data_IF_220091874032
#
_entry.id   IF_220091874032
#
_cell.length_a   1.000
_cell.length_b   1.000
_cell.length_c   1.000
_cell.angle_alpha   90.00
_cell.angle_beta   90.00
_cell.angle_gamma   90.00
#
_symmetry.space_group_name_H-M   'P 1'
#
loop_
_entity.id
_entity.type
_entity.pdbx_description
1 polymer ?
#
# COMPACT_ATOMS: atom_id res chain seq x y z
N UNK A 1 11.43 -23.81 13.42
CA UNK A 1 10.13 -23.15 13.18
C UNK A 1 9.74 -22.15 13.32
N UNK A 2 9.50 -21.61 14.47
CA UNK A 2 8.60 -20.41 15.13
C UNK A 2 9.19 -19.42 14.30
N UNK A 3 10.39 -18.92 14.52
CA UNK A 3 11.13 -18.19 13.93
C UNK A 3 11.42 -17.68 12.15
N UNK A 4 10.96 -18.77 11.57
CA UNK A 4 10.60 -19.30 9.89
C UNK A 4 9.19 -18.95 9.82
N UNK A 5 8.26 -18.92 10.88
CA UNK A 5 6.73 -18.58 10.93
C UNK A 5 6.78 -17.10 11.01
N UNK A 6 7.34 -16.53 12.01
CA UNK A 6 7.69 -15.23 12.15
C UNK A 6 7.95 -14.15 11.07
N UNK A 7 8.90 -14.82 10.70
CA UNK A 7 9.00 -14.09 8.97
C UNK A 7 8.16 -14.67 8.09
N UNK A 8 7.49 -15.59 7.56
CA UNK A 8 6.78 -15.77 7.06
C UNK A 8 5.14 -14.55 7.58
N UNK A 9 5.03 -14.70 8.45
CA UNK A 9 4.13 -13.41 9.25
C UNK A 9 4.87 -11.92 8.72
N UNK A 10 5.70 -11.72 8.56
CA UNK A 10 6.40 -10.25 7.84
C UNK A 10 5.82 -10.39 6.79
N UNK A 11 6.18 -11.04 5.55
CA UNK A 11 6.97 -11.04 4.35
C UNK A 11 5.89 -12.24 2.97
N UNK A 12 4.69 -12.81 4.23
CA UNK A 12 4.19 -13.79 3.01
C UNK A 12 2.90 -13.32 3.14
N UNK A 13 2.84 -11.94 2.39
CA UNK A 13 1.69 -11.24 2.23
C UNK A 13 1.63 -10.94 0.52
N UNK A 14 1.05 -11.40 -0.31
CA UNK A 14 0.96 -11.31 -1.71
C UNK A 14 0.38 -9.35 -2.20
N UNK A 15 -0.52 -9.58 -1.04
CA UNK A 15 -0.28 -7.39 -1.58
C UNK A 15 0.69 -6.44 -0.91
N UNK A 16 2.02 -7.34 -0.30
CA UNK A 16 2.85 -6.55 0.15
C UNK A 16 4.13 -7.04 -1.26
N UNK A 17 4.20 -8.65 -1.28
CA UNK A 17 5.17 -8.62 -2.62
C UNK A 17 5.22 -8.00 -4.13
N UNK A 18 3.67 -7.70 -4.11
CA UNK A 18 3.09 -6.55 -5.21
C UNK A 18 3.88 -5.29 -5.20
N UNK A 19 4.05 -4.75 -3.93
CA UNK A 19 4.99 -3.60 -4.12
C UNK A 19 6.39 -4.15 -4.03
N UNK A 20 6.91 -5.01 -3.70
CA UNK A 20 8.43 -5.35 -4.01
C UNK A 20 8.93 -6.16 -5.32
N UNK A 21 7.87 -6.62 -6.18
CA UNK A 21 8.10 -6.56 -7.22
C UNK A 21 7.64 -6.04 -8.60
N UNK A 22 7.18 -4.83 -8.80
CA UNK A 22 7.31 -3.72 -9.08
C UNK A 22 8.00 -2.76 -8.54
N UNK A 23 9.14 -2.76 -7.81
CA UNK A 23 10.34 -1.96 -7.18
C UNK A 23 9.55 -0.21 -6.88
N UNK A 24 8.35 -0.53 -6.00
CA UNK A 24 8.22 0.74 -5.88
C UNK A 24 8.41 1.52 -4.44
N UNK A 25 8.16 2.64 -3.88
CA UNK A 25 8.30 2.96 -2.79
C UNK A 25 7.74 2.70 -1.43
N UNK A 26 6.74 2.33 -1.89
CA UNK A 26 5.81 1.01 -0.68
C UNK A 26 6.93 -0.30 -0.17
N UNK A 27 7.22 -0.96 -1.20
CA UNK A 27 8.19 -1.95 -0.88
C UNK A 27 9.34 -1.27 0.12
N UNK A 28 9.94 -0.29 -0.12
CA UNK A 28 10.98 0.19 0.63
C UNK A 28 10.99 0.95 1.70
N UNK A 29 9.58 1.10 1.80
CA UNK A 29 9.06 1.56 2.64
C UNK A 29 8.76 0.37 4.03
N UNK A 30 8.07 -0.66 3.45
CA UNK A 30 8.11 -1.98 4.41
C UNK A 30 9.15 -2.55 5.12
N UNK A 31 10.39 -2.54 4.19
CA UNK A 31 11.57 -2.87 4.55
C UNK A 31 12.45 -1.87 5.62
N UNK A 32 12.29 -0.72 5.55
CA UNK A 32 12.15 0.60 6.36
C UNK A 32 11.91 0.41 7.50
N UNK A 33 10.48 0.03 7.78
CA UNK A 33 9.37 -0.52 8.86
C UNK A 33 10.22 -1.41 9.61
N UNK A 34 10.10 -2.53 9.07
CA UNK A 34 10.48 -4.12 9.67
C UNK A 34 12.34 -3.41 10.47
N UNK A 35 13.35 -2.60 9.61
CA UNK A 35 14.25 -2.48 10.00
C UNK A 35 14.60 -1.24 11.23
N UNK A 36 13.18 -0.09 10.93
CA UNK A 36 13.03 0.89 11.80
C UNK A 36 12.58 -0.35 13.08
N UNK A 37 11.82 -0.66 13.32
CA UNK A 37 11.44 -1.34 14.54
C UNK A 37 12.09 -2.14 15.23
N UNK A 38 13.15 -3.23 14.37
CA UNK A 38 14.03 -3.85 14.89
C UNK A 38 15.27 -2.54 15.65
N UNK A 39 15.80 -2.09 14.89
CA UNK A 39 16.68 -0.98 15.24
C UNK A 39 15.96 -0.43 16.88
N UNK A 40 14.62 0.38 16.73
CA UNK A 40 14.30 0.98 17.90
C UNK A 40 14.40 -0.06 19.31
N UNK A 41 14.09 -1.12 19.07
CA UNK A 41 13.92 -1.88 20.01
C UNK A 41 15.64 -2.41 20.25
N UNK A 42 16.25 -2.54 19.26
CA UNK A 42 17.62 -2.63 20.09
C UNK A 42 18.76 -1.59 20.64
N UNK A 43 17.82 -0.10 20.05
CA UNK A 43 18.05 0.79 21.20
C UNK A 43 17.36 0.75 22.70
N UNK A 44 16.49 0.45 22.71
CA UNK A 44 15.53 0.29 24.13
C UNK A 44 16.26 -0.87 25.16
N UNK A 45 16.86 -2.04 24.49
CA UNK A 45 18.14 -2.56 25.16
C UNK A 45 18.94 -2.40 25.75
N UNK A 46 19.96 -1.62 24.56
CA UNK A 46 21.40 -0.94 24.86
C UNK A 46 21.51 0.75 24.94
N UNK A 47 20.57 1.41 24.68
CA UNK A 47 20.63 2.79 24.64
C UNK A 47 21.86 3.44 23.74
N UNK A 48 22.35 2.55 22.40
CA UNK A 48 23.31 3.45 21.88
C UNK A 48 23.10 4.29 20.71
N UNK A 49 23.88 5.00 21.07
CA UNK A 49 23.57 6.37 19.34
C UNK A 49 23.77 5.72 18.45
N UNK A 50 23.97 4.54 18.25
CA UNK A 50 24.63 4.15 16.63
C UNK A 50 23.02 3.27 16.34
N UNK A 51 21.97 2.95 16.89
CA UNK A 51 21.18 2.32 16.62
C UNK A 51 19.82 3.09 16.72
N UNK A 52 20.24 4.57 17.04
CA UNK A 52 19.55 5.79 16.71
C UNK A 52 19.38 6.28 15.51
N UNK A 53 20.80 6.07 15.02
CA UNK A 53 21.46 6.66 14.28
C UNK A 53 21.09 5.60 13.02
N UNK A 54 21.03 4.34 12.95
CA UNK A 54 20.66 3.56 12.10
C UNK A 54 19.11 3.66 11.99
N UNK A 55 18.35 3.66 13.05
CA UNK A 55 16.71 4.14 12.75
C UNK A 55 16.33 5.40 11.87
N UNK A 56 17.03 6.29 12.58
CA UNK A 56 16.72 7.60 11.91
C UNK A 56 16.81 7.93 10.49
N UNK A 57 17.83 7.39 10.05
CA UNK A 57 18.72 7.34 8.45
C UNK A 57 17.60 6.06 8.09
N UNK A 58 17.17 5.05 7.83
CA UNK A 58 16.35 3.85 7.26
C UNK A 58 15.35 4.50 7.46
N UNK A 59 14.17 5.08 8.29
CA UNK A 59 12.94 5.95 8.05
C UNK A 59 13.10 6.81 7.27
N UNK A 60 14.26 7.86 7.80
CA UNK A 60 14.74 9.07 6.66
C UNK A 60 14.48 8.75 5.13
N UNK A 61 15.19 7.44 4.57
CA UNK A 61 15.21 6.98 3.83
C UNK A 61 13.71 6.55 3.36
N UNK A 62 13.12 5.95 4.13
CA UNK A 62 11.59 5.47 3.66
C UNK A 62 10.71 6.80 3.73
N UNK A 63 10.93 7.85 4.42
CA UNK A 63 9.79 8.76 4.22
C UNK A 63 10.79 9.74 2.32
N UNK A 64 11.67 9.57 1.98
CA UNK A 64 12.24 9.65 0.91
C UNK A 64 12.01 8.96 -0.19
N UNK A 65 11.41 7.72 -0.06
CA UNK A 65 11.00 6.55 -0.92
C UNK A 65 9.08 6.86 -0.98
N UNK A 66 8.95 6.98 -0.05
CA UNK A 66 7.20 7.20 -0.11
C UNK A 66 6.65 8.06 0.88
N UNK A 67 5.84 9.60 0.73
CA UNK A 67 5.56 10.50 1.82
C UNK A 67 4.74 10.03 2.77
N UNK A 68 3.89 8.49 2.89
CA UNK A 68 3.42 7.61 4.02
C UNK A 68 4.17 7.67 4.74
N UNK A 69 5.39 7.46 4.84
CA UNK A 69 6.24 7.21 6.03
C UNK A 69 6.67 7.87 6.81
N UNK A 70 6.22 9.26 6.66
CA UNK A 70 6.23 10.45 8.01
C UNK A 70 5.48 9.58 8.90
N UNK A 71 4.49 9.14 8.72
CA UNK A 71 3.11 9.11 9.85
C UNK A 71 3.98 7.84 10.68
N UNK A 72 5.02 6.94 10.68
CA UNK A 72 5.98 5.98 11.06
C UNK A 72 6.80 6.51 11.66
N UNK A 73 7.61 7.09 11.34
CA UNK A 73 8.78 8.22 11.04
C UNK A 73 8.02 9.11 12.65
N UNK A 74 7.12 9.87 12.76
CA UNK A 74 6.90 10.65 14.05
C UNK A 74 6.36 9.57 15.21
N UNK A 75 5.87 8.15 14.37
CA UNK A 75 5.37 7.10 15.83
C UNK A 75 6.88 6.70 16.26
N UNK A 76 7.82 6.35 15.98
CA UNK A 76 9.06 5.91 15.66
C UNK A 76 9.72 6.62 16.69
N UNK A 77 10.14 7.88 16.63
CA UNK A 77 10.14 9.43 17.53
C UNK A 77 9.25 9.54 19.02
N UNK A 78 8.01 9.23 18.58
CA UNK A 78 7.50 9.47 20.32
C UNK A 78 7.95 8.30 21.08
N UNK A 79 7.79 6.94 20.36
CA UNK A 79 8.27 5.53 21.12
C UNK A 79 9.37 5.54 21.62
N UNK A 80 11.03 6.28 20.78
CA UNK A 80 11.81 6.69 21.25
C UNK A 80 11.89 7.66 22.31
N UNK A 81 10.74 8.51 22.25
CA UNK A 81 11.15 9.64 23.39
C UNK A 81 10.28 9.01 24.18
N UNK A 82 9.04 8.64 24.46
CA UNK A 82 8.93 7.89 25.74
C UNK A 82 9.83 6.87 26.55
N UNK A 83 10.36 6.11 25.47
CA UNK A 83 11.68 5.40 26.43
C UNK A 83 12.46 5.81 27.10
N UNK A 84 13.00 6.71 26.67
CA UNK A 84 13.85 7.90 27.05
C UNK A 84 13.64 8.33 28.64
N UNK A 85 12.30 9.09 29.02
CA UNK A 85 11.19 9.81 29.41
C UNK A 85 11.05 8.37 30.54
N UNK A 86 10.45 7.18 30.19
CA UNK A 86 10.20 6.55 30.77
C UNK A 86 11.60 5.85 32.34
N UNK A 87 12.61 6.13 31.70
CA UNK A 87 13.54 5.70 31.98
C UNK A 87 14.43 6.67 32.72
N UNK A 88 13.91 7.87 32.54
CA UNK A 88 14.49 9.30 33.53
C UNK A 88 16.22 9.59 32.79
N UNK A 89 16.47 8.80 31.69
CA UNK A 89 17.94 9.18 30.96
C UNK A 89 17.72 10.82 29.91
N UNK A 90 17.71 11.57 30.91
CA UNK A 90 16.76 12.87 30.66
C UNK A 90 18.72 13.66 29.30
N UNK A 91 19.50 13.70 29.99
CA UNK A 91 21.05 13.29 29.38
C UNK A 91 21.28 13.01 27.93
N UNK A 92 20.57 11.61 27.46
CA UNK A 92 20.46 10.86 26.51
C UNK A 92 19.50 11.66 25.62
N UNK A 93 18.72 12.45 25.73
CA UNK A 93 17.43 13.41 25.33
C UNK A 93 18.39 14.56 24.22
N UNK A 94 18.87 15.32 25.09
CA UNK A 94 19.93 16.26 24.52
C UNK A 94 20.72 15.70 22.86
N UNK A 95 21.82 14.69 23.79
CA UNK A 95 22.81 13.89 22.72
C UNK A 95 22.27 13.40 21.24
N UNK A 96 21.11 12.03 21.88
CA UNK A 96 19.94 11.59 20.84
C UNK A 96 19.09 11.93 19.78
N UNK A 97 18.39 13.14 20.52
CA UNK A 97 17.75 13.69 20.20
C UNK A 97 17.93 14.95 19.16
N UNK A 98 19.32 15.24 18.74
CA UNK A 98 19.46 16.11 17.97
C UNK A 98 20.02 14.98 16.96
N UNK A 99 19.94 14.26 16.70
CA UNK A 99 19.26 13.30 15.25
C UNK A 99 18.02 13.13 14.83
N UNK A 100 17.00 13.12 15.74
CA UNK A 100 15.72 13.26 15.17
C UNK A 100 15.67 14.58 15.00
N UNK A 101 16.12 15.55 15.27
CA UNK A 101 15.60 16.90 15.12
C UNK A 101 16.40 17.52 13.37
N UNK A 102 17.57 17.27 13.71
CA UNK A 102 18.91 17.02 12.52
C UNK A 102 17.71 16.65 10.84
N UNK A 103 17.01 15.46 11.22
CA UNK A 103 16.29 14.42 10.07
C UNK A 103 14.84 15.27 10.03
N UNK A 104 14.55 15.38 10.97
CA UNK A 104 12.95 16.42 10.77
C UNK A 104 12.92 17.64 10.12
N UNK A 105 14.54 18.34 10.37
CA UNK A 105 14.38 19.70 9.95
C UNK A 105 14.67 19.65 8.52
N UNK A 106 15.57 18.52 8.27
CA UNK A 106 15.91 18.63 6.71
C UNK A 106 15.04 17.72 5.68
N UNK A 107 13.75 17.00 6.46
CA UNK A 107 12.55 16.52 6.01
C UNK A 107 11.82 17.70 5.66
N UNK A 108 11.72 18.38 6.56
CA UNK A 108 10.65 19.57 6.38
C UNK A 108 11.60 20.49 4.72
N UNK A 109 12.68 20.92 4.97
CA UNK A 109 13.04 21.48 3.72
C UNK A 109 12.70 20.71 2.51
N UNK A 110 13.08 19.21 2.49
CA UNK A 110 12.86 18.57 1.39
C UNK A 110 11.36 18.53 0.90
N UNK A 111 10.80 18.15 1.62
CA UNK A 111 9.04 17.81 1.65
C UNK A 111 8.39 18.85 1.55
N UNK A 112 8.63 20.20 1.80
CA UNK A 112 8.12 21.43 1.65
C UNK A 112 7.15 21.94 -0.07
N UNK A 113 7.95 21.58 -0.81
CA UNK A 113 7.95 21.61 -2.27
C UNK A 113 6.43 20.80 -2.59
N UNK A 114 6.94 19.27 -2.67
CA UNK A 114 6.40 18.21 -2.69
C UNK A 114 4.96 18.38 -2.00
N UNK A 115 4.67 18.79 -0.85
CA UNK A 115 3.78 18.78 0.22
C UNK A 115 2.90 19.91 -0.55
N UNK A 116 3.64 20.92 -0.68
CA UNK A 116 2.67 22.01 -1.70
C UNK A 116 1.61 21.64 -2.90
N UNK A 117 2.53 20.48 -3.84
CA UNK A 117 1.72 19.85 -4.83
C UNK A 117 0.74 19.25 -4.73
N UNK A 118 0.62 18.25 -3.36
CA UNK A 118 0.26 17.46 -2.87
C UNK A 118 -1.35 17.62 -2.46
N UNK A 119 -1.04 18.90 -1.23
CA UNK A 119 -2.06 19.77 -1.21
C UNK A 119 -2.90 20.47 -2.07
N UNK A 120 -2.36 21.05 -3.03
CA UNK A 120 -3.09 21.94 -4.53
C UNK A 120 -3.78 20.71 -4.85
N UNK A 121 -3.32 19.58 -5.60
CA UNK A 121 -4.06 18.43 -6.46
C UNK A 121 -5.00 17.94 -5.58
N UNK A 122 -5.57 17.69 -3.90
CA UNK A 122 -6.21 17.29 -3.39
C UNK A 122 -6.25 15.84 -3.00
N UNK A 123 -4.60 15.70 -3.14
CA UNK A 123 -4.52 13.86 -2.97
C UNK A 123 -4.43 13.54 -1.05
N UNK A 124 -4.54 14.62 -0.92
CA UNK A 124 -4.38 14.75 0.99
C UNK A 124 -6.07 13.99 1.43
N UNK A 125 -7.00 14.73 0.49
CA UNK A 125 -8.09 14.38 1.18
C UNK A 125 -8.65 12.93 0.58
N UNK A 126 -7.95 11.79 -0.23
CA UNK A 126 -8.25 10.96 -1.25
C UNK A 126 -8.06 9.66 0.77
N UNK A 127 -9.06 9.19 1.11
CA UNK A 127 -8.70 8.10 2.27
C UNK A 127 -10.20 7.72 3.19
N UNK A 128 -9.60 7.32 3.99
CA UNK A 128 -10.77 7.35 5.31
C UNK A 128 -11.10 7.96 6.33
N UNK A 129 -12.24 8.38 6.92
CA UNK A 129 -12.49 9.23 8.13
C UNK A 129 -12.59 8.51 9.45
N UNK A 130 -12.25 7.27 9.65
CA UNK A 130 -11.90 6.25 10.89
C UNK A 130 -11.26 5.17 10.11
N UNK A 131 -10.80 4.37 11.55
CA UNK A 131 -10.13 3.66 11.67
C UNK A 131 -10.75 2.36 11.15
N UNK A 132 -11.40 1.99 11.41
CA UNK A 132 -12.64 0.64 10.84
C UNK A 132 -12.52 0.41 9.32
N UNK A 133 -12.93 1.45 8.91
CA UNK A 133 -12.67 1.33 7.28
C UNK A 133 -10.86 1.33 6.79
N UNK A 134 -10.05 2.18 7.51
CA UNK A 134 -8.84 1.61 7.24
C UNK A 134 -8.16 -0.12 7.69
N UNK A 135 -8.93 -0.32 8.77
CA UNK A 135 -8.74 -2.05 9.07
C UNK A 135 -9.20 -2.54 8.74
N UNK A 136 -10.66 -2.90 7.45
CA UNK A 136 -11.18 -3.41 6.60
C UNK A 136 -10.73 -3.23 5.43
N UNK A 137 -10.44 -2.10 4.84
CA UNK A 137 -9.82 -2.03 3.81
C UNK A 137 -8.27 -2.71 3.81
N UNK A 138 -7.43 -2.56 4.60
CA UNK A 138 -6.07 -3.17 4.81
C UNK A 138 -6.59 -4.58 4.54
N UNK A 139 -7.32 -5.18 5.84
CA UNK A 139 -7.34 -6.72 5.98
C UNK A 139 -8.07 -7.09 4.30
N UNK A 140 -9.27 -6.40 3.53
CA UNK A 140 -9.28 -6.60 2.04
C UNK A 140 -8.58 -6.65 1.42
N UNK A 141 -7.54 -5.91 1.07
CA UNK A 141 -6.10 -5.74 0.86
C UNK A 141 -5.00 -7.27 0.60
N UNK A 142 -4.94 -7.19 2.25
CA UNK A 142 -4.33 -8.66 2.57
C UNK A 142 -4.75 -10.23 2.29
N UNK A 143 -6.32 -9.96 2.17
CA UNK A 143 -7.23 -11.02 1.32
C UNK A 143 -7.00 -11.35 -0.15
N UNK A 144 -6.32 -10.08 -0.93
CA UNK A 144 -6.26 -10.25 -2.17
C UNK A 144 -7.24 -10.46 -3.49
N UNK A 145 -8.88 -10.38 -2.72
CA UNK A 145 -9.80 -10.72 -2.98
C UNK A 145 -10.47 -11.87 -3.25
N UNK A 146 -9.81 -12.96 -2.08
CA UNK A 146 -10.17 -14.51 -2.42
C UNK A 146 -11.39 -14.04 -0.72
N UNK A 147 -12.42 -14.69 -0.88
CA UNK A 147 -13.39 -14.75 -0.34
C UNK A 147 -13.97 -15.94 0.88
N UNK A 148 -12.97 -16.98 0.70
CA UNK A 148 -12.72 -17.93 1.54
C UNK A 148 -14.47 -18.54 1.62
N UNK A 149 -15.34 -17.95 1.03
CA UNK A 149 -17.16 -18.96 1.57
C UNK A 149 -17.32 -17.88 2.34
N UNK A 150 -16.91 -16.95 2.81
CA UNK A 150 -16.80 -16.22 3.85
C UNK A 150 -17.90 -14.93 3.35
N UNK A 151 -18.99 -14.36 3.50
CA UNK A 151 -19.38 -12.89 3.55
C UNK A 151 -19.12 -11.99 4.51
N UNK A 152 -18.03 -10.79 3.90
CA UNK A 152 -16.97 -10.37 5.20
C UNK A 152 -16.32 -10.76 5.91
N UNK A 153 -14.99 -11.40 4.61
CA UNK A 153 -14.42 -11.96 5.53
C UNK A 153 -13.20 -10.89 5.77
N UNK A 154 -12.82 -9.91 5.37
CA UNK A 154 -12.27 -8.74 5.88
C UNK A 154 -12.75 -8.10 7.06
N UNK A 155 -13.98 -7.92 7.47
CA UNK A 155 -14.39 -7.44 8.62
C UNK A 155 -13.80 -8.89 9.55
N UNK A 156 -14.27 -9.56 9.41
CA UNK A 156 -13.58 -11.03 10.38
C UNK A 156 -12.32 -11.31 10.97
N UNK A 157 -11.15 -10.99 9.58
CA UNK A 157 -9.84 -10.79 9.47
C UNK A 157 -9.51 -9.62 10.66
N UNK A 158 -10.23 -8.62 10.43
CA UNK A 158 -9.63 -7.32 11.76
C UNK A 158 -10.12 -7.82 13.06
N UNK A 159 -11.54 -8.66 13.36
CA UNK A 159 -11.70 -9.04 14.79
C UNK A 159 -10.55 -9.72 15.34
N UNK A 160 -10.02 -11.21 14.53
CA UNK A 160 -9.32 -11.78 14.68
C UNK A 160 -8.18 -11.19 14.99
N UNK A 161 -7.40 -10.43 14.12
CA UNK A 161 -6.09 -9.68 15.09
C UNK A 161 -6.62 -8.72 15.81
N UNK A 162 -7.60 -8.05 16.00
CA UNK A 162 -7.64 -7.25 17.28
C UNK A 162 -7.69 -8.25 18.50
N UNK A 163 -8.50 -9.63 18.23
CA UNK A 163 -8.60 -10.35 19.36
C UNK A 163 -7.10 -11.20 19.90
N UNK A 164 -6.24 -11.55 18.56
CA UNK A 164 -5.36 -12.30 18.74
C UNK A 164 -3.81 -10.63 18.96
N UNK A 165 -4.29 -9.66 19.45
CA UNK A 165 -3.27 -8.53 20.07
C UNK A 165 -3.53 -8.46 21.54
N UNK A 166 -5.13 -8.32 21.80
CA UNK A 166 -5.75 -8.38 22.96
C UNK A 166 -4.98 -9.44 23.97
N UNK A 167 -5.10 -11.10 23.09
CA UNK A 167 -4.90 -11.78 23.53
C UNK A 167 -2.71 -12.21 24.08
N UNK A 168 -2.37 -11.62 22.58
CA UNK A 168 -1.06 -10.92 23.02
C UNK A 168 -0.88 -10.46 24.37
N UNK A 169 -1.20 -8.95 24.17
CA UNK A 169 -1.25 -7.93 25.21
C UNK A 169 -1.01 -8.54 26.41
N UNK A 170 -2.66 -9.50 26.82
CA UNK A 170 -2.77 -10.12 27.82
C UNK A 170 -1.99 -11.05 28.38
N UNK A 171 -1.38 -11.94 27.19
CA UNK A 171 -0.20 -13.07 27.78
C UNK A 171 0.86 -11.93 28.29
N UNK A 172 1.79 -10.81 28.15
CA UNK A 172 2.45 -9.92 28.38
C UNK A 172 1.98 -9.47 29.82
N UNK A 173 1.16 -9.06 30.14
CA UNK A 173 0.59 -8.86 31.38
C UNK A 173 0.78 -9.73 32.37
N UNK A 174 0.22 -11.27 32.16
CA UNK A 174 -0.41 -11.76 33.09
C UNK A 174 1.49 -12.20 33.66
N UNK A 175 2.43 -12.07 32.60
CA UNK A 175 4.02 -12.67 32.99
C UNK A 175 4.76 -12.25 34.02
N UNK A 176 5.07 -13.02 35.00
CA UNK A 176 6.15 -12.63 36.02
C UNK A 176 7.32 -11.98 35.54
N UNK A 177 8.16 -12.07 34.23
CA UNK A 177 9.35 -11.58 33.57
C UNK A 177 9.21 -10.68 32.65
N UNK A 178 8.83 -9.21 32.87
CA UNK A 178 8.27 -7.89 32.30
C UNK A 178 9.75 -7.84 31.11
N UNK A 179 10.91 -8.14 31.58
CA UNK A 179 12.42 -8.20 30.99
C UNK A 179 12.81 -9.13 29.71
N UNK A 180 12.02 -10.27 29.73
CA UNK A 180 12.31 -11.14 28.68
C UNK A 180 11.25 -10.91 27.49
N UNK A 181 10.28 -9.66 27.13
CA UNK A 181 8.82 -9.52 27.07
C UNK A 181 8.99 -8.09 26.70
N UNK A 182 10.03 -7.26 26.63
CA UNK A 182 10.62 -5.95 26.24
C UNK A 182 10.29 -5.82 24.69
N UNK A 183 11.04 -6.74 24.09
CA UNK A 183 10.59 -6.32 22.28
C UNK A 183 9.38 -6.34 22.01
N UNK A 184 8.22 -7.53 22.88
CA UNK A 184 6.71 -7.28 22.59
C UNK A 184 6.12 -6.26 22.84
N UNK A 185 6.55 -5.86 24.35
CA UNK A 185 5.63 -4.51 24.64
C UNK A 185 6.13 -3.08 24.12
N UNK A 186 7.22 -3.39 23.32
CA UNK A 186 7.92 -2.04 22.78
C UNK A 186 6.85 -2.04 21.07
N UNK A 187 6.78 -3.53 20.74
CA UNK A 187 6.50 -3.78 19.48
C UNK A 187 4.78 -3.11 19.76
N UNK A 188 4.37 -3.61 20.90
CA UNK A 188 3.00 -3.12 20.73
C UNK A 188 2.54 -1.83 20.99
N UNK A 189 3.50 -0.87 21.63
CA UNK A 189 3.36 0.29 22.07
C UNK A 189 3.71 1.06 20.50
N UNK A 190 4.83 0.85 19.45
CA UNK A 190 4.26 1.15 18.37
C UNK A 190 3.80 1.35 17.53
N UNK A 191 3.04 0.30 17.84
CA UNK A 191 1.41 -0.29 16.85
C UNK A 191 0.56 0.79 17.86
N UNK A 192 0.31 0.99 18.72
CA UNK A 192 -1.09 2.04 19.42
C UNK A 192 -0.14 3.15 18.97
N UNK A 193 0.57 3.93 19.45
CA UNK A 193 1.06 5.09 18.96
C UNK A 193 1.31 5.59 17.50
N UNK A 194 0.84 4.30 16.74
CA UNK A 194 0.94 4.77 14.99
C UNK A 194 -0.28 4.72 14.88
N UNK A 195 -1.33 4.52 15.40
CA UNK A 195 -2.65 4.58 15.08
C UNK A 195 -3.14 5.62 15.71
N UNK A 196 -2.60 6.51 16.95
CA UNK A 196 -2.94 7.28 17.87
C UNK A 196 -2.47 8.28 16.84
N UNK A 197 -1.65 8.37 16.04
CA UNK A 197 -0.52 9.53 15.31
C UNK A 197 -1.68 9.70 13.84
N UNK A 198 -1.64 8.39 13.24
CA UNK A 198 -2.80 8.61 12.58
C UNK A 198 -4.15 9.34 12.38
N UNK A 199 -4.61 8.99 14.01
CA UNK A 199 -5.39 9.92 13.74
C UNK A 199 -5.50 11.05 14.59
N UNK A 200 -4.86 11.55 15.36
CA UNK A 200 -4.34 13.15 15.64
C UNK A 200 -3.92 13.56 14.28
N UNK A 201 -3.26 12.87 13.24
CA UNK A 201 -2.52 13.54 12.04
C UNK A 201 -4.25 14.33 11.35
N UNK A 202 -5.36 13.44 10.77
CA UNK A 202 -6.33 13.43 10.42
C UNK A 202 -7.16 14.30 11.23
N UNK A 203 -7.26 14.00 12.63
CA UNK A 203 -7.62 15.84 13.25
C UNK A 203 -6.70 17.09 12.93
N UNK A 204 -6.18 16.93 13.09
CA UNK A 204 -5.27 17.96 13.01
C UNK A 204 -5.19 19.06 11.61
N UNK A 205 -4.88 18.32 10.66
CA UNK A 205 -4.74 18.52 9.28
C UNK A 205 -5.78 18.29 8.38
N UNK A 206 -7.47 17.68 8.68
CA UNK A 206 -8.26 17.37 8.05
C UNK A 206 -8.18 16.10 7.22
N UNK A 207 -6.92 16.23 6.89
CA UNK A 207 -6.89 14.75 5.82
C UNK A 207 -7.25 13.35 6.00
N UNK A 208 -7.14 12.59 5.10
CA UNK A 208 -7.76 11.15 5.39
C UNK A 208 -6.97 10.44 5.77
N UNK A 209 -7.57 9.28 6.41
CA UNK A 209 -6.44 8.32 7.52
C UNK A 209 -6.08 7.63 5.66
N UNK A 210 -4.52 6.73 5.82
CA UNK A 210 -4.67 5.95 5.03
C UNK A 210 -4.68 4.90 3.93
N UNK A 211 -5.50 5.01 2.69
CA UNK A 211 -6.40 3.62 1.80
C UNK A 211 -5.41 3.22 1.58
N UNK A 212 -5.99 2.03 0.76
CA UNK A 212 -5.05 1.74 0.07
C UNK A 212 -3.44 0.75 0.34
N UNK A 213 -2.93 1.17 -1.43
CA UNK A 213 -1.44 0.92 -1.13
C UNK A 213 -0.69 2.06 0.03
N UNK A 214 -1.04 3.11 0.74
CA UNK A 214 -0.75 4.25 1.07
C UNK A 214 -0.79 3.41 2.42
N UNK A 215 -1.55 2.38 3.23
CA UNK A 215 -1.48 1.99 4.82
C UNK A 215 -0.72 0.57 4.45
N UNK A 216 0.13 0.03 3.26
CA UNK A 216 1.07 -1.12 3.02
C UNK A 216 1.96 -1.05 4.41
N UNK A 217 2.15 0.13 4.85
CA UNK A 217 3.76 -0.17 5.83
C UNK A 217 3.31 -0.78 6.68
N UNK A 218 1.91 -0.47 7.27
CA UNK A 218 1.19 -1.13 8.56
C UNK A 218 1.15 -2.29 8.98
N UNK A 219 1.47 -3.12 7.43
CA UNK A 219 1.79 -4.44 7.48
C UNK A 219 2.65 -5.05 8.86
N UNK A 220 4.00 -4.71 8.63
CA UNK A 220 5.13 -4.64 9.47
C UNK A 220 4.47 -4.24 10.76
N UNK A 221 4.52 -2.73 10.54
CA UNK A 221 3.83 -2.79 12.31
C UNK A 221 2.93 -3.63 13.01
N UNK A 222 1.47 -3.92 12.49
CA UNK A 222 0.91 -5.16 13.17
C UNK A 222 1.50 -6.55 13.22
N UNK A 223 2.00 -7.27 12.29
CA UNK A 223 2.59 -8.64 12.55
C UNK A 223 3.75 -8.29 12.94
N UNK A 224 4.63 -7.46 13.81
CA UNK A 224 5.70 -7.57 14.61
C UNK A 224 5.44 -8.21 15.90
N UNK A 225 4.36 -7.86 16.27
CA UNK A 225 4.21 -7.79 17.74
C UNK A 225 3.50 -9.59 17.94
N UNK A 226 2.82 -9.98 16.68
CA UNK A 226 2.13 -11.29 16.53
C UNK A 226 3.53 -12.02 16.15
N UNK A 227 4.31 -11.76 15.49
CA UNK A 227 5.55 -12.41 15.04
C UNK A 227 6.30 -12.89 16.69
N UNK A 228 6.13 -11.81 17.66
CA UNK A 228 7.58 -11.81 18.70
C UNK A 228 6.81 -12.59 19.74
N UNK A 229 5.45 -12.72 19.58
CA UNK A 229 4.84 -13.53 20.40
C UNK A 229 5.05 -14.91 20.26
N UNK A 230 5.32 -15.59 19.27
CA UNK A 230 5.41 -16.80 18.70
C UNK A 230 6.98 -17.16 19.39
N UNK A 231 8.17 -16.15 19.84
CA UNK A 231 8.98 -15.91 20.41
C UNK A 231 8.70 -17.11 22.03
N UNK A 232 7.76 -16.62 22.68
CA UNK A 232 7.39 -17.13 23.74
C UNK A 232 6.46 -19.01 24.30
N UNK A 233 6.37 -19.54 23.04
CA UNK A 233 6.12 -20.72 23.06
C UNK A 233 7.27 -21.77 22.96
N UNK A 234 7.33 -22.38 24.25
CA UNK A 234 8.05 -22.87 24.92
C UNK A 234 8.36 -24.14 24.73
N UNK A 235 7.45 -24.57 24.70
CA UNK A 235 6.95 -26.23 24.21
C UNK A 235 7.17 -26.67 22.97
N UNK A 236 8.17 -27.75 22.51
CA UNK A 236 8.48 -28.08 20.93
C UNK A 236 7.59 -28.29 20.50
N UNK A 237 6.97 -29.24 20.65
CA UNK A 237 5.51 -29.95 19.91
C UNK A 237 4.59 -28.95 19.98
N UNK A 238 4.00 -28.61 20.45
CA UNK A 238 3.25 -26.88 20.17
C UNK A 238 3.65 -26.04 18.97
N UNK A 239 4.99 -25.24 19.80
CA UNK A 239 5.57 -24.60 18.93
C UNK A 239 5.76 -25.45 17.18
N UNK A 240 5.94 -26.25 17.50
CA UNK A 240 6.43 -27.09 15.74
C UNK A 240 4.69 -26.89 15.43
N UNK A 241 3.82 -27.62 16.46
CA UNK A 241 2.35 -27.69 15.57
C UNK A 241 1.87 -26.13 14.91
N UNK A 242 1.73 -25.00 15.81
CA UNK A 242 1.86 -23.78 15.53
C UNK A 242 2.71 -23.04 14.23
N UNK A 243 3.97 -23.48 14.42
CA UNK A 243 4.40 -23.41 12.95
C UNK A 243 4.17 -23.50 11.84
N UNK A 244 4.04 -25.05 12.23
CA UNK A 244 3.53 -25.30 10.73
C UNK A 244 2.01 -25.36 9.88
N UNK A 245 0.92 -24.81 11.12
CA UNK A 245 -0.42 -24.62 11.26
C UNK A 245 -0.28 -23.05 10.38
N UNK A 246 0.41 -22.21 10.80
CA UNK A 246 0.59 -20.89 10.41
C UNK A 246 1.34 -20.59 9.21
N UNK A 247 2.73 -21.33 9.54
CA UNK A 247 3.05 -21.08 7.71
C UNK A 247 2.69 -21.77 6.68
N UNK A 248 2.06 -22.84 6.61
CA UNK A 248 0.80 -23.64 5.91
C UNK A 248 -0.13 -23.29 5.26
N UNK A 249 -0.75 -22.49 6.19
CA UNK A 249 -2.03 -21.59 6.11
C UNK A 249 -1.57 -20.02 4.86
N UNK A 250 -0.05 -19.64 5.51
CA UNK A 250 0.14 -17.90 4.97
C UNK A 250 0.67 -18.36 3.60
N UNK A 251 1.63 -19.44 3.79
CA UNK A 251 1.81 -20.37 2.21
C UNK A 251 0.16 -20.41 1.30
N UNK A 252 -0.15 -21.24 1.81
CA UNK A 252 -1.30 -21.53 0.64
C UNK A 252 -2.52 -20.40 0.42
N UNK A 253 -2.47 -19.30 1.82
CA UNK A 253 -2.84 -18.32 0.97
C UNK A 253 -2.25 -17.16 -0.16
N UNK A 254 -1.08 -17.24 -0.07
CA UNK A 254 0.10 -16.38 -0.76
C UNK A 254 -0.07 -17.11 -2.24
N UNK A 255 -0.26 -18.41 -2.43
CA UNK A 255 -0.05 -18.79 -3.64
C UNK A 255 -0.85 -19.15 -4.09
N UNK A 256 -2.39 -19.32 -3.38
CA UNK A 256 -3.59 -19.29 -4.05
C UNK A 256 -4.56 -18.39 -4.54
N UNK A 257 -3.88 -16.86 -3.74
CA UNK A 257 -4.39 -15.37 -4.25
C UNK A 257 -2.75 -15.13 -5.26
N UNK A 258 -2.41 -15.38 -5.20
CA UNK A 258 -0.80 -15.09 -6.42
C UNK A 258 -1.80 -15.54 -8.00
N UNK A 259 -2.01 -13.69 -8.66
CA UNK A 259 -2.14 -13.69 -9.84
C UNK A 259 -0.65 -13.35 -10.66
N UNK A 260 -0.20 -14.86 -11.67
CA UNK A 260 1.37 -14.14 -12.51
C UNK A 260 0.65 -13.15 -13.86
N UNK A 261 -0.85 -13.38 -14.04
CA UNK A 261 -1.12 -12.33 -14.90
C UNK A 261 -1.27 -10.47 -14.51
N UNK A 262 -1.31 -10.29 -13.46
CA UNK A 262 -1.80 -9.23 -12.92
C UNK A 262 -1.35 -8.93 -11.19
N UNK A 263 -1.17 -7.82 -10.87
CA UNK A 263 -1.09 -7.11 -9.74
C UNK A 263 -2.22 -5.74 -9.11
N UNK A 264 -2.41 -6.35 -7.88
CA UNK A 264 -3.61 -5.99 -7.75
C UNK A 264 -4.22 -4.26 -7.84
N UNK A 265 -2.66 -3.10 -8.08
CA UNK A 265 -3.22 -2.14 -7.99
C UNK A 265 -2.95 -1.97 -9.70
N UNK A 266 -2.72 -2.68 -10.00
CA UNK A 266 -2.41 -2.56 -11.60
C UNK A 266 -2.74 -3.45 -12.45
N UNK A 267 -3.97 -3.86 -12.16
CA UNK A 267 -4.61 -4.96 -12.34
C UNK A 267 -5.04 -4.90 -14.16
N UNK A 268 -5.11 -3.60 -14.58
CA UNK A 268 -5.27 -3.11 -15.91
C UNK A 268 -4.68 -3.60 -17.16
N UNK A 269 -3.04 -3.54 -16.45
CA UNK A 269 -1.98 -3.99 -17.26
C UNK A 269 -1.94 -5.53 -18.18
N UNK A 270 -2.65 -6.08 -17.42
CA UNK A 270 -2.70 -7.78 -18.06
C UNK A 270 -3.64 -7.37 -19.01
N UNK A 271 -4.11 -6.22 -19.39
CA UNK A 271 -4.86 -6.50 -21.22
C UNK A 271 -4.26 -5.73 -22.20
N UNK A 272 -3.26 -5.09 -21.81
CA UNK A 272 -2.96 -4.10 -22.75
C UNK A 272 -2.12 -5.09 -23.73
N UNK A 273 -1.56 -6.28 -23.78
CA UNK A 273 -1.26 -7.34 -25.08
C UNK A 273 -2.15 -6.93 -25.82
N UNK A 274 -3.37 -7.40 -25.69
CA UNK A 274 -4.45 -7.52 -26.41
C UNK A 274 -5.41 -6.12 -26.78
N UNK A 275 -5.24 -4.95 -26.04
CA UNK A 275 -5.49 -3.68 -26.55
C UNK A 275 -5.32 -3.55 -27.61
N UNK A 276 -3.46 -3.68 -27.66
CA UNK A 276 -2.41 -3.14 -28.74
C UNK A 276 -2.36 -3.88 -29.93
N UNK A 277 -2.89 -5.66 -29.57
CA UNK A 277 -2.87 -6.51 -31.01
C UNK A 277 -4.37 -5.53 -31.25
N UNK A 278 -5.43 -5.25 -31.00
CA UNK A 278 -6.44 -5.08 -31.56
C UNK A 278 -6.87 -3.76 -32.47
N UNK A 279 -6.00 -2.49 -31.48
CA UNK A 279 -6.13 -1.33 -32.44
C UNK A 279 -4.65 -0.95 -33.15
N UNK A 280 -3.79 -2.42 -33.22
CA UNK A 280 -3.10 -2.34 -34.79
C UNK A 280 -3.14 -3.24 -35.76
N UNK A 281 -4.32 -2.82 -36.30
CA UNK A 281 -4.66 -3.65 -38.02
C UNK A 281 -4.17 -2.92 -38.60
N UNK A 282 -2.85 -2.85 -39.47
CA UNK A 282 -2.84 -2.58 -41.27
C UNK A 282 -2.69 -1.55 -41.35
N UNK A 283 -2.67 -0.23 -40.95
CA UNK A 283 -2.24 1.03 -41.45
C UNK A 283 -0.67 1.76 -41.39
N UNK A 284 -0.26 2.22 -42.23
CA UNK A 284 1.01 2.15 -41.94
C UNK A 284 1.85 2.27 -40.83
N UNK A 285 3.36 1.92 -40.37
CA UNK A 285 3.65 2.05 -39.39
C UNK A 285 4.16 3.21 -38.85
N UNK A 286 4.13 4.70 -39.57
CA UNK A 286 3.59 5.89 -39.41
C UNK A 286 2.76 6.28 -38.44
N UNK A 287 1.70 5.76 -39.02
CA UNK A 287 0.37 6.61 -38.69
C UNK A 287 0.00 6.53 -37.22
N UNK A 288 -0.15 7.60 -36.33
CA UNK A 288 -0.46 7.98 -34.86
C UNK A 288 -1.87 7.68 -34.64
N UNK A 289 -1.95 6.34 -34.11
CA UNK A 289 -3.25 6.13 -33.33
C UNK A 289 -4.03 6.98 -32.33
N UNK A 290 -5.20 7.67 -32.38
CA UNK A 290 -5.04 8.37 -31.26
C UNK A 290 -6.44 7.67 -30.64
N UNK A 291 -5.54 7.51 -29.12
CA UNK A 291 -6.77 6.79 -27.76
C UNK A 291 -6.77 7.97 -27.22
N UNK A 292 -8.21 7.78 -27.06
CA UNK A 292 -8.88 8.39 -25.89
C UNK A 292 -9.06 7.29 -24.07
N UNK A 293 -8.84 7.78 -23.40
CA UNK A 293 -8.81 6.68 -21.79
C UNK A 293 -9.30 7.26 -20.42
N UNK A 294 -9.47 6.14 -20.02
CA UNK A 294 -10.02 6.93 -18.27
C UNK A 294 -8.67 7.42 -17.87
N UNK A 295 -8.76 7.79 -16.79
CA UNK A 295 -7.55 8.78 -16.14
C UNK A 295 -6.41 7.56 -16.13
N UNK A 296 -7.00 6.19 -15.13
CA UNK A 296 -6.76 5.53 -14.78
C UNK A 296 -5.21 4.53 -15.72
N UNK A 297 -5.59 4.60 -16.89
CA UNK A 297 -4.83 4.57 -17.96
C UNK A 297 -3.80 4.49 -18.27
N UNK A 298 -4.20 6.45 -18.31
CA UNK A 298 -3.55 7.30 -18.72
C UNK A 298 -1.81 7.35 -18.51
N UNK A 299 -0.80 7.17 -17.42
CA UNK A 299 0.31 6.75 -16.91
C UNK A 299 0.90 5.69 -17.55
N UNK A 300 0.41 4.37 -17.37
CA UNK A 300 0.86 3.27 -18.15
C UNK A 300 0.87 3.82 -19.89
N UNK A 301 -0.54 3.78 -20.19
CA UNK A 301 -0.38 4.65 -21.75
C UNK A 301 0.37 5.08 -22.68
N UNK A 302 1.02 6.44 -21.46
CA UNK A 302 1.87 7.22 -22.13
C UNK A 302 3.37 6.83 -21.50
N UNK A 303 3.40 5.78 -20.80
CA UNK A 303 5.04 5.03 -21.22
C UNK A 303 5.02 3.97 -22.48
N UNK A 304 3.93 3.52 -22.30
CA UNK A 304 4.12 2.92 -23.75
C UNK A 304 4.34 4.24 -25.13
N UNK A 305 3.88 4.75 -24.77
CA UNK A 305 3.42 5.75 -26.02
C UNK A 305 5.42 6.22 -25.86
N UNK A 306 5.80 6.78 -24.87
CA UNK A 306 6.59 7.42 -24.46
C UNK A 306 8.02 6.32 -24.67
N UNK A 307 7.92 5.01 -24.48
CA UNK A 307 8.91 3.65 -24.64
C UNK A 307 9.03 3.56 -26.36
N UNK A 308 8.30 3.88 -27.35
CA UNK A 308 8.48 3.86 -28.72
C UNK A 308 7.45 2.36 -29.33
N UNK A 309 6.72 1.96 -28.49
CA UNK A 309 6.76 0.32 -28.54
C UNK A 309 5.23 0.64 -29.40
N UNK A 310 4.64 1.83 -29.34
CA UNK A 310 3.25 2.18 -30.14
C UNK A 310 3.10 3.32 -30.22
N UNK A 311 2.74 3.51 -31.83
CA UNK A 311 2.51 5.11 -32.23
C UNK A 311 1.30 5.72 -31.89
N UNK A 312 0.95 5.96 -29.92
CA UNK A 312 -0.40 6.68 -29.62
C UNK A 312 -0.32 8.21 -29.80
N UNK A 313 -1.28 8.53 -29.98
CA UNK A 313 -1.47 10.05 -29.95
C UNK A 313 -2.76 10.50 -29.71
N UNK A 314 -2.91 11.62 -28.87
CA UNK A 314 -4.28 11.77 -28.51
C UNK A 314 -4.55 11.60 -26.82
N UNK A 315 -3.34 10.85 -25.93
CA UNK A 315 -3.75 10.56 -24.82
C UNK A 315 -3.99 11.89 -23.81
N UNK A 316 -4.45 12.41 -23.53
CA UNK A 316 -5.17 12.89 -21.69
C UNK A 316 -5.53 12.70 -20.57
N UNK A 317 -4.36 13.12 -19.55
CA UNK A 317 -5.06 13.21 -18.20
C UNK A 317 -6.28 13.88 -18.00
N UNK A 318 -7.65 13.41 -17.52
CA UNK A 318 -8.97 14.12 -17.64
C UNK A 318 -9.95 13.41 -16.70
N UNK A 319 -10.26 14.24 -15.39
CA UNK A 319 -10.85 13.83 -14.25
C UNK A 319 -12.48 14.65 -14.46
N UNK A 320 -13.46 14.23 -15.05
CA UNK A 320 -13.94 13.17 -15.83
C UNK A 320 -13.27 13.05 -16.96
N UNK A 321 -13.34 12.04 -17.33
CA UNK A 321 -13.28 11.87 -19.17
C UNK A 321 -14.45 12.78 -20.15
N UNK A 322 -13.62 13.14 -21.00
CA UNK A 322 -14.64 14.30 -21.75
C UNK A 322 -14.38 13.97 -23.14
N UNK A 323 -15.32 13.01 -23.94
CA UNK A 323 -15.75 12.53 -25.16
C UNK A 323 -15.05 13.38 -26.34
N UNK A 324 -13.91 13.42 -26.66
CA UNK A 324 -13.09 14.35 -27.92
C UNK A 324 -13.71 13.12 -29.03
N UNK A 325 -14.71 13.78 -29.82
CA UNK A 325 -14.98 13.04 -31.36
C UNK A 325 -13.73 13.19 -32.06
N UNK A 326 -12.58 13.61 -32.16
CA UNK A 326 -11.64 13.43 -32.96
C UNK A 326 -10.19 12.28 -33.07
N UNK A 327 -10.77 10.98 -31.46
CA UNK A 327 -9.77 10.22 -31.53
C UNK A 327 -10.52 9.02 -32.03
N UNK A 328 -9.96 7.98 -32.04
CA UNK A 328 -10.08 6.56 -33.36
C UNK A 328 -10.71 5.34 -32.39
N UNK A 329 -10.21 5.79 -30.88
CA UNK A 329 -10.68 4.38 -29.98
C UNK A 329 -10.70 5.58 -29.04
N UNK A 330 -11.87 4.66 -28.01
CA UNK A 330 -11.50 4.93 -26.39
C UNK A 330 -11.09 3.48 -25.62
N UNK A 331 -10.66 3.23 -24.46
CA UNK A 331 -9.74 2.65 -23.67
C UNK A 331 -10.67 3.18 -22.39
N UNK A 332 -11.39 2.28 -21.84
CA UNK A 332 -12.40 2.86 -20.61
C UNK A 332 -13.03 2.13 -19.72
N UNK A 333 -12.99 2.46 -18.73
CA UNK A 333 -13.63 1.44 -17.33
C UNK A 333 -15.21 2.05 -18.01
N UNK A 334 -15.88 0.66 -17.64
CA UNK A 334 -17.45 1.20 -17.32
C UNK A 334 -18.29 2.00 -16.63
N UNK A 335 -17.96 2.65 -15.74
CA UNK A 335 -18.45 4.03 -15.39
C UNK A 335 -18.31 5.30 -16.33
N UNK A 336 -16.92 5.16 -17.06
CA UNK A 336 -16.80 5.98 -18.45
C UNK A 336 -17.47 5.57 -19.71
N UNK A 337 -17.82 4.27 -19.85
CA UNK A 337 -18.19 4.16 -20.80
C UNK A 337 -19.75 4.74 -21.50
N UNK A 338 -20.51 5.53 -20.47
CA UNK A 338 -21.95 6.14 -20.59
C UNK A 338 -21.66 7.24 -21.37
N UNK A 339 -22.91 7.42 -22.58
CA UNK A 339 -22.95 8.71 -23.39
C UNK A 339 -21.63 7.94 -24.81
N UNK A 340 -21.02 6.84 -24.82
CA UNK A 340 -19.88 6.66 -25.76
C UNK A 340 -20.86 6.36 -27.58
N UNK A 341 -21.86 5.97 -27.21
CA UNK A 341 -22.72 5.04 -27.78
C UNK A 341 -23.17 6.77 -29.08
N UNK A 342 -23.94 7.64 -28.10
CA UNK A 342 -24.13 9.00 -28.51
C UNK A 342 -23.54 10.36 -28.97
N UNK A 343 -22.32 9.64 -28.81
CA UNK A 343 -20.95 10.35 -29.54
C UNK A 343 -20.42 9.73 -30.15
N UNK A 344 -20.66 8.92 -30.95
CA UNK A 344 -20.33 8.01 -32.08
C UNK A 344 -19.32 7.06 -32.57
N UNK A 345 -19.35 6.39 -31.41
CA UNK A 345 -18.38 4.86 -31.09
C UNK A 345 -19.29 3.86 -30.82
N UNK A 346 -18.81 3.40 -31.58
CA UNK A 346 -19.28 1.36 -31.19
C UNK A 346 -18.18 0.64 -30.20
N UNK A 347 -19.16 -0.29 -30.24
CA UNK A 347 -18.34 -1.05 -29.29
C UNK A 347 -17.38 -1.90 -29.63
N UNK A 348 -16.68 -1.88 -29.90
CA UNK A 348 -14.96 -2.65 -30.65
C UNK A 348 -15.28 -3.70 -29.74
N UNK A 349 -14.56 -3.93 -28.68
CA UNK A 349 -14.14 -5.24 -28.12
C UNK A 349 -14.30 -5.04 -26.61
N UNK A 350 -14.72 -6.02 -25.94
CA UNK A 350 -14.43 -5.99 -24.38
C UNK A 350 -13.20 -6.96 -24.01
N UNK A 351 -11.91 -5.91 -23.12
CA UNK A 351 -10.98 -6.23 -22.83
C UNK A 351 -10.96 -6.83 -21.24
N UNK A 352 -10.90 -8.06 -20.89
CA UNK A 352 -11.59 -8.11 -19.46
C UNK A 352 -13.31 -7.38 -18.55
N UNK A 353 -12.41 -6.45 -17.76
CA UNK A 353 -13.56 -5.72 -17.31
C UNK A 353 -13.39 -4.44 -18.03
N UNK A 354 -13.42 -4.14 -18.56
CA UNK A 354 -12.69 -3.15 -19.50
C UNK A 354 -13.79 -2.61 -20.60
N UNK A 355 -13.42 -1.45 -21.75
CA UNK A 355 -14.23 -1.67 -22.84
C UNK A 355 -13.56 -0.86 -23.87
N UNK A 356 -12.91 -1.22 -24.99
CA UNK A 356 -12.77 -0.66 -26.17
C UNK A 356 -13.68 -0.55 -27.35
N UNK A 357 -13.63 0.93 -27.21
CA UNK A 357 -15.11 1.70 -28.57
C UNK A 357 -13.52 2.07 -29.55
N UNK A 358 -14.53 2.10 -30.58
CA UNK A 358 -13.99 2.14 -31.83
C UNK A 358 -15.16 3.41 -32.49
N UNK A 359 -14.51 4.66 -33.02
CA UNK A 359 -15.60 5.77 -34.00
C UNK A 359 -15.99 4.87 -35.22
N UNK A 360 -17.13 5.28 -34.82
CA UNK A 360 -17.94 5.24 -36.28
C UNK A 360 -17.55 5.35 -37.57
N UNK A 361 -17.80 4.75 -38.47
CA UNK A 361 -17.65 5.31 -39.82
C UNK A 361 -18.78 5.82 -40.61
N UNK A 362 -19.02 6.68 -41.10
CA UNK A 362 -20.10 7.64 -41.49
C UNK A 362 -21.16 6.98 -42.23
N UNK A 363 -20.29 5.56 -42.66
CA UNK A 363 -21.51 4.81 -43.51
C UNK A 363 -22.08 3.89 -42.60
N UNK A 364 -21.97 3.73 -41.37
CA UNK A 364 -22.80 2.80 -40.25
C UNK A 364 -23.35 3.27 -39.07
N UNK A 365 -23.61 5.01 -39.56
CA UNK A 365 -24.88 5.16 -38.46
C UNK A 365 -26.07 4.60 -39.20
N UNK A 366 -26.95 4.75 -37.68
CA UNK A 366 -28.65 3.76 -38.21
C UNK A 366 -29.13 5.30 -38.56
N UNK A 367 -29.57 5.03 -40.28
CA UNK A 367 -30.66 6.10 -40.48
C UNK A 367 -31.91 6.07 -40.07
N UNK A 368 -31.95 7.02 -39.45
CA UNK A 368 -33.12 7.22 -38.85
C UNK A 368 -34.81 7.26 -39.45
N UNK A 369 -35.55 5.96 -39.39
CA UNK A 369 -36.20 5.58 -40.46
C UNK A 369 -36.28 3.98 -40.02
N UNK A 370 -36.95 3.55 -38.73
CA UNK A 370 -38.34 2.94 -39.08
C UNK A 370 -38.59 3.31 -37.28
N UNK A 371 -39.89 3.89 -37.53
CA UNK A 371 -40.44 4.44 -36.49
C UNK A 371 -41.65 3.15 -36.40
#
# INVERSE_FOLDING_TARGET
>A
MLQITGFLLLCAHVYLLDFFSLCRGYGLVSCGMIWGAYTIMRYGEMFQFRWVVACVLILFLSVASNFTAILPFVSMGLVWFGMVVIKKRYVILLKHGFVWLLASGLLGILLAYPFRIFRSEGELEWGSKNLWVLSTDLAGNLLYGVQYGLDNAASLLVFTFVLLLCLAALFVLMSHSLNSKRPMLLSLGLLVVNLAVIYVYQKLTGSSMPLGRKSVYLIPIIFSPLALVLGFVNQKIVGFLVGVIVSGFLLFHTFHALSWRAVREWYYDAYYPELFSTIRPSQHADDSIRLGSSWIFYPSLTYYQQAGKIPLSGLAYQRPLTIDPTVDYYYVETSDSTGMHAQGFALEKKLGPFFLFKKMTVSTLPTDGDN
#
